data_IF_291426300193
#
_entry.id   IF_291426300193
#
_cell.length_a   1.000
_cell.length_b   1.000
_cell.length_c   1.000
_cell.angle_alpha   90.00
_cell.angle_beta   90.00
_cell.angle_gamma   90.00
#
_symmetry.space_group_name_H-M   'P 1'
#
loop_
_entity.id
_entity.type
_entity.pdbx_description
1 polymer ?
#
# COMPACT_ATOMS: atom_id res chain seq x y z
N UNK A 1 -0.23 -13.65 -20.26
CA UNK A 1 -1.15 -13.06 -21.15
C UNK A 1 -2.54 -13.20 -20.47
N UNK A 2 -3.26 -11.62 -20.23
CA UNK A 2 -4.58 -11.44 -20.25
C UNK A 2 -5.31 -11.71 -21.52
N UNK A 3 -6.56 -12.45 -20.87
CA UNK A 3 -7.78 -13.06 -22.31
C UNK A 3 -8.63 -11.64 -22.81
N UNK A 4 -9.10 -10.84 -21.75
CA UNK A 4 -9.60 -9.97 -21.86
C UNK A 4 -8.75 -8.35 -21.75
N UNK A 5 -9.43 -7.55 -22.43
CA UNK A 5 -9.19 -6.18 -22.54
C UNK A 5 -9.10 -5.04 -21.19
N UNK A 6 -8.48 -4.50 -19.94
CA UNK A 6 -8.90 -3.06 -19.62
C UNK A 6 -9.01 -2.07 -19.82
N UNK A 7 -9.23 -1.56 -21.00
CA UNK A 7 -9.34 -0.17 -21.31
C UNK A 7 -11.05 0.13 -20.92
N UNK A 8 -11.72 -0.01 -20.53
CA UNK A 8 -12.86 0.40 -19.94
C UNK A 8 -12.92 0.13 -18.66
N UNK A 9 -11.80 -0.19 -17.57
CA UNK A 9 -12.06 -0.83 -16.41
C UNK A 9 -11.16 0.81 -15.46
N UNK A 10 -11.60 1.36 -14.86
CA UNK A 10 -11.21 2.41 -14.20
C UNK A 10 -9.68 1.85 -13.37
N UNK A 11 -8.90 2.70 -13.17
CA UNK A 11 -7.75 2.30 -12.39
C UNK A 11 -7.55 1.92 -11.66
N UNK A 12 -8.12 3.18 -10.02
CA UNK A 12 -8.85 2.51 -8.60
C UNK A 12 -9.09 1.50 -8.61
N UNK A 13 -9.58 0.68 -9.35
CA UNK A 13 -10.21 -0.94 -9.45
C UNK A 13 -8.69 -2.05 -9.39
N UNK A 14 -7.47 -1.70 -9.54
CA UNK A 14 -6.73 -2.28 -9.59
C UNK A 14 -6.67 -3.61 -10.76
N UNK A 15 -5.50 -4.01 -10.59
CA UNK A 15 -5.44 -5.57 -11.45
C UNK A 15 -5.93 -6.80 -11.17
N UNK A 16 -6.19 -6.96 -10.21
CA UNK A 16 -7.24 -7.77 -9.15
C UNK A 16 -8.69 -7.49 -9.23
N UNK A 17 -9.87 -8.36 -9.44
CA UNK A 17 -11.23 -8.24 -9.66
C UNK A 17 -11.95 -8.23 -8.18
N UNK A 18 -11.49 -7.05 -7.15
CA UNK A 18 -11.76 -7.15 -5.84
C UNK A 18 -13.06 -7.23 -5.51
N UNK A 19 -13.68 -6.12 -6.39
CA UNK A 19 -15.17 -5.43 -6.44
C UNK A 19 -16.08 -6.88 -6.34
N UNK A 20 -15.36 -8.46 -7.15
CA UNK A 20 -16.31 -9.71 -7.03
C UNK A 20 -16.09 -10.56 -5.98
N UNK A 21 -15.69 -10.11 -4.74
CA UNK A 21 -15.29 -10.55 -3.43
C UNK A 21 -16.93 -9.97 -2.73
N UNK A 22 -17.29 -10.80 -1.38
CA UNK A 22 -18.30 -10.88 -1.07
C UNK A 22 -17.39 -9.64 0.23
N UNK A 23 -18.07 -8.69 0.16
CA UNK A 23 -17.93 -7.61 1.64
C UNK A 23 -18.96 -8.20 2.53
N UNK A 24 -18.31 -7.80 4.20
CA UNK A 24 -19.61 -7.67 5.65
C UNK A 24 -18.59 -6.79 6.23
N UNK A 25 -19.70 -6.29 6.81
CA UNK A 25 -19.69 -5.16 7.27
C UNK A 25 -19.11 -6.10 9.12
N UNK A 26 -19.69 -6.70 9.11
CA UNK A 26 -19.22 -7.63 10.37
C UNK A 26 -17.66 -7.96 10.41
N UNK A 27 -17.28 -7.38 11.48
CA UNK A 27 -15.30 -7.24 11.93
C UNK A 27 -15.05 -8.84 12.07
N UNK A 28 -14.26 -9.57 11.19
CA UNK A 28 -13.58 -10.86 12.13
C UNK A 28 -12.84 -11.01 13.13
N UNK A 29 -12.94 -12.04 13.60
CA UNK A 29 -12.15 -12.28 14.80
C UNK A 29 -10.86 -12.07 14.36
N UNK A 30 -9.73 -11.21 15.09
CA UNK A 30 -8.46 -11.17 14.40
C UNK A 30 -7.20 -11.77 15.54
N UNK A 31 -8.15 -12.28 16.93
CA UNK A 31 -7.15 -12.98 17.73
C UNK A 31 -6.43 -13.98 17.37
N UNK A 32 -6.40 -13.90 16.14
CA UNK A 32 -5.66 -15.36 15.94
C UNK A 32 -4.48 -14.71 14.97
N UNK A 33 -4.07 -13.73 14.71
CA UNK A 33 -3.90 -12.83 13.56
C UNK A 33 -2.31 -12.25 14.73
N UNK A 34 -1.27 -12.99 14.44
CA UNK A 34 0.34 -12.59 14.65
C UNK A 34 0.78 -10.67 15.31
N UNK A 35 0.77 -10.51 15.78
CA UNK A 35 0.69 -8.63 16.07
C UNK A 35 2.10 -8.55 14.77
N UNK A 36 1.83 -7.29 14.24
CA UNK A 36 2.92 -6.98 13.23
C UNK A 36 4.13 -6.24 13.85
N UNK A 37 5.33 -7.28 13.53
CA UNK A 37 6.62 -6.92 13.96
C UNK A 37 7.18 -5.73 12.92
N UNK A 38 8.06 -5.24 12.99
CA UNK A 38 9.46 -4.52 12.53
C UNK A 38 9.98 -4.95 11.37
N UNK A 39 9.75 -5.07 9.96
CA UNK A 39 11.33 -5.66 9.46
C UNK A 39 12.60 -5.38 9.59
N UNK A 40 13.04 -6.41 9.73
CA UNK A 40 14.37 -6.71 10.76
C UNK A 40 15.37 -6.70 8.69
N UNK A 41 16.63 -6.30 8.89
CA UNK A 41 17.74 -6.44 7.98
C UNK A 41 18.72 -6.69 8.45
N UNK A 42 18.55 -7.31 9.86
CA UNK A 42 19.57 -8.13 10.02
C UNK A 42 19.71 -9.42 9.69
N UNK A 43 21.17 -10.26 8.73
CA UNK A 43 20.69 -11.42 8.79
C UNK A 43 22.51 -11.75 9.07
N UNK A 44 22.85 -12.71 9.88
CA UNK A 44 24.17 -13.38 9.89
C UNK A 44 24.33 -14.05 8.65
N UNK A 45 23.94 -14.10 7.60
CA UNK A 45 24.29 -14.69 5.92
C UNK A 45 24.88 -13.78 5.47
N UNK A 46 26.51 -13.19 4.89
CA UNK A 46 26.65 -11.82 4.66
C UNK A 46 26.75 -12.11 2.87
N UNK A 47 25.87 -12.75 2.44
CA UNK A 47 25.60 -12.87 1.08
C UNK A 47 24.21 -12.52 0.80
N UNK A 48 23.30 -12.44 1.92
CA UNK A 48 22.28 -11.63 1.89
C UNK A 48 22.05 -10.93 1.28
N UNK A 49 20.71 -10.73 0.40
CA UNK A 49 19.78 -9.21 -0.42
C UNK A 49 19.25 -8.13 0.87
N UNK A 50 19.41 -8.51 2.00
CA UNK A 50 18.74 -7.61 3.08
C UNK A 50 19.64 -6.62 3.42
N UNK A 51 20.84 -6.83 3.51
CA UNK A 51 22.31 -6.10 3.70
C UNK A 51 22.54 -4.83 2.46
N UNK A 52 21.91 -5.10 1.18
CA UNK A 52 21.70 -4.30 0.21
C UNK A 52 20.92 -3.45 0.08
N UNK A 53 19.59 -4.06 0.83
CA UNK A 53 18.00 -3.55 1.06
C UNK A 53 18.08 -2.56 2.13
N UNK A 54 18.38 -2.50 3.54
CA UNK A 54 18.56 -1.88 4.86
C UNK A 54 18.83 -0.71 4.01
N UNK A 55 20.11 -0.52 3.09
CA UNK A 55 20.49 1.13 3.27
C UNK A 55 19.36 2.13 2.25
N UNK A 56 18.20 1.62 1.34
CA UNK A 56 17.59 2.17 0.77
C UNK A 56 16.52 2.17 1.81
N UNK A 57 16.05 0.99 2.50
CA UNK A 57 14.97 1.27 3.08
C UNK A 57 14.66 1.98 4.62
N UNK A 58 15.83 2.29 4.98
CA UNK A 58 16.15 3.79 5.46
C UNK A 58 16.38 4.95 5.27
N UNK A 59 16.68 5.19 3.83
CA UNK A 59 16.59 5.79 3.12
C UNK A 59 14.88 6.73 2.95
N UNK A 60 14.16 5.25 2.77
CA UNK A 60 12.46 6.06 2.99
C UNK A 60 11.69 5.67 4.05
N UNK A 61 12.66 5.53 5.22
CA UNK A 61 12.03 5.49 6.58
C UNK A 61 12.16 7.31 7.00
N UNK A 62 12.95 7.64 6.62
CA UNK A 62 13.51 9.37 6.88
C UNK A 62 12.79 10.20 6.38
N UNK A 63 12.26 9.82 5.41
CA UNK A 63 10.68 10.84 4.15
C UNK A 63 9.31 9.89 4.73
N UNK A 64 9.46 9.40 5.34
CA UNK A 64 7.57 8.48 5.76
C UNK A 64 6.99 10.07 6.67
N UNK A 65 7.37 10.65 7.05
CA UNK A 65 6.70 11.80 7.57
C UNK A 65 7.25 13.71 7.16
N UNK A 66 6.68 14.60 7.29
CA UNK A 66 7.66 15.81 6.93
C UNK A 66 6.86 16.95 6.94
N UNK A 67 7.04 17.83 6.43
CA UNK A 67 6.26 19.53 6.82
C UNK A 67 4.90 19.39 5.47
N UNK A 68 3.77 19.76 6.17
CA UNK A 68 3.18 19.92 5.24
C UNK A 68 3.03 21.23 4.35
N UNK A 69 2.89 21.02 2.89
CA UNK A 69 2.89 22.36 2.52
C UNK A 69 1.55 23.24 2.91
N UNK A 70 2.37 24.73 2.68
CA UNK A 70 1.12 25.71 3.22
C UNK A 70 0.43 25.92 2.31
N UNK A 71 0.20 25.81 0.55
CA UNK A 71 -0.74 26.50 -0.31
C UNK A 71 -1.09 25.14 -0.10
N UNK A 72 -2.49 24.98 -0.58
CA UNK A 72 -3.21 23.88 -0.45
C UNK A 72 -3.43 23.55 -2.32
N UNK A 73 -3.52 22.46 -2.48
CA UNK A 73 -3.71 21.61 -3.15
C UNK A 73 -4.97 21.78 -4.37
N UNK A 74 -5.33 21.67 -5.44
CA UNK A 74 -6.61 21.56 -6.16
C UNK A 74 -7.28 19.89 -5.29
N UNK A 75 -8.05 20.05 -4.64
CA UNK A 75 -8.33 18.39 -4.04
C UNK A 75 -10.09 18.39 -4.16
N UNK A 76 -10.51 17.24 -4.89
CA UNK A 76 -12.20 17.19 -4.96
C UNK A 76 -12.47 17.29 -3.47
N UNK A 77 -13.95 17.73 -3.34
CA UNK A 77 -14.55 18.16 -1.98
C UNK A 77 -15.40 16.32 -1.88
N UNK A 78 -15.70 15.91 -2.93
CA UNK A 78 -16.10 14.51 -2.94
C UNK A 78 -15.76 13.39 -2.10
N UNK A 79 -15.13 12.95 -1.11
CA UNK A 79 -14.82 11.79 -0.13
C UNK A 79 -14.51 10.61 -1.24
N UNK A 80 -15.81 10.37 -2.48
CA UNK A 80 -15.46 9.40 -3.14
C UNK A 80 -14.56 9.04 -4.55
N UNK A 81 -14.19 10.80 -4.97
CA UNK A 81 -13.42 10.99 -5.56
C UNK A 81 -11.95 10.97 -5.38
N UNK A 82 -11.88 11.08 -4.02
CA UNK A 82 -10.73 11.19 -3.22
C UNK A 82 -10.10 9.69 -2.88
N UNK A 83 -10.82 8.87 -2.73
CA UNK A 83 -10.84 7.50 -2.55
C UNK A 83 -10.52 6.74 -3.69
N UNK A 84 -11.06 6.98 -5.06
CA UNK A 84 -10.95 6.62 -6.46
C UNK A 84 -9.55 7.36 -7.08
N UNK A 85 -8.79 8.26 -6.27
CA UNK A 85 -7.60 8.56 -6.64
C UNK A 85 -6.48 7.88 -6.06
N UNK A 86 -6.34 7.53 -4.44
CA UNK A 86 -5.29 7.21 -3.81
C UNK A 86 -5.17 5.50 -4.33
#
# INVERSE_FOLDING_TARGET
>A
MRLFSYRDRPVHLGPYPLERLRRSDTAPDLSAVAAMQALSFDDPNPESLNHAMARYIGMFDLVRDGTVNAEPGEVPDDPQQRSDHL
#
